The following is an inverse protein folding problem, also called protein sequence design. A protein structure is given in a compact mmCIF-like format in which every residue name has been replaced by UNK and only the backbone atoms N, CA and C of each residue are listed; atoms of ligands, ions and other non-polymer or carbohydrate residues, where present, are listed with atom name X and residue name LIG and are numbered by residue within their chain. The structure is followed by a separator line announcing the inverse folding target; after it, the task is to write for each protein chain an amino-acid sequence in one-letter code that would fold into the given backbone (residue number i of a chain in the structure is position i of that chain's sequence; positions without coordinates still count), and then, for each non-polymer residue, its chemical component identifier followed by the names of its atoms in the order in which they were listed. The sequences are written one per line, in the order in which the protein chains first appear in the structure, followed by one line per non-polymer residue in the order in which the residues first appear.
data_IF_283830843358
#
_entry.id   IF_283830843358
#
_cell.length_a   1.000
_cell.length_b   1.000
_cell.length_c   1.000
_cell.angle_alpha   90.00
_cell.angle_beta   90.00
_cell.angle_gamma   90.00
#
_symmetry.space_group_name_H-M   'P 1'
#
loop_
_entity.id
_entity.type
_entity.pdbx_description
1 polymer ?
#
# COMPACT_ATOMS: atom_id res chain seq x y z
N UNK A 1 39.66 24.48 -32.41
CA UNK A 1 39.16 23.19 -32.51
C UNK A 1 38.31 22.76 -31.38
N UNK A 2 36.99 22.15 -31.18
CA UNK A 2 36.36 21.29 -29.82
C UNK A 2 36.24 22.07 -28.82
N UNK A 3 34.97 22.65 -28.45
CA UNK A 3 33.87 22.07 -28.23
C UNK A 3 33.21 22.28 -26.65
N UNK A 4 32.87 23.23 -26.27
CA UNK A 4 32.18 23.79 -25.07
C UNK A 4 30.60 22.97 -25.28
N UNK A 5 30.33 21.57 -24.83
CA UNK A 5 28.94 21.45 -24.84
C UNK A 5 28.31 21.50 -23.29
N UNK A 6 27.59 22.42 -22.96
CA UNK A 6 25.76 22.06 -22.09
C UNK A 6 25.80 20.90 -21.36
N UNK A 7 25.84 21.91 -19.97
CA UNK A 7 24.66 21.33 -18.95
C UNK A 7 23.81 22.08 -18.83
N UNK A 8 22.81 22.22 -18.97
CA UNK A 8 21.52 22.94 -18.86
C UNK A 8 20.71 22.41 -17.25
N UNK A 9 20.66 22.92 -16.78
CA UNK A 9 20.02 22.36 -15.31
C UNK A 9 18.82 22.17 -15.55
N UNK A 10 18.04 21.55 -15.33
CA UNK A 10 16.10 21.23 -14.88
C UNK A 10 16.69 21.51 -13.99
N UNK A 11 15.38 22.34 -13.49
CA UNK A 11 15.30 22.83 -11.66
C UNK A 11 14.09 22.10 -11.76
N UNK A 12 13.14 21.39 -10.86
CA UNK A 12 12.01 21.28 -10.91
C UNK A 12 11.36 21.78 -9.41
N UNK A 13 9.95 22.41 -9.62
CA UNK A 13 9.49 23.36 -8.86
C UNK A 13 9.28 22.58 -7.56
N UNK A 14 9.14 22.76 -6.32
CA UNK A 14 8.95 21.83 -4.90
C UNK A 14 7.53 22.19 -5.12
N UNK A 15 6.45 21.05 -4.97
CA UNK A 15 4.70 21.29 -4.36
C UNK A 15 5.15 21.31 -2.58
N UNK A 16 3.89 22.63 -2.85
CA UNK A 16 3.28 23.24 -1.80
C UNK A 16 2.48 21.64 -0.87
N UNK A 17 2.36 21.84 -0.09
CA UNK A 17 1.71 20.92 1.30
C UNK A 17 0.59 21.64 1.31
N UNK A 18 -0.62 21.51 1.37
CA UNK A 18 -1.88 22.16 2.07
C UNK A 18 -1.99 21.52 3.70
N UNK A 19 -2.33 23.02 3.68
CA UNK A 19 -2.54 22.72 5.61
C UNK A 19 -4.12 21.57 5.84
N UNK A 20 -3.41 21.00 7.60
CA UNK A 20 -4.77 20.14 7.51
C UNK A 20 -5.80 20.59 8.27
N UNK A 21 -6.50 19.90 8.11
CA UNK A 21 -8.22 19.75 8.63
C UNK A 21 -8.23 20.31 9.99
N UNK A 22 -9.03 21.56 10.95
CA UNK A 22 -8.95 21.52 12.78
C UNK A 22 -10.71 20.90 12.87
N UNK A 23 -11.07 19.98 12.81
CA UNK A 23 -11.97 19.33 13.68
C UNK A 23 -12.43 20.04 15.32
N UNK A 24 -13.08 21.19 15.84
CA UNK A 24 -13.71 21.36 16.83
C UNK A 24 -14.98 21.57 17.26
N UNK A 25 -15.85 20.48 17.39
CA UNK A 25 -16.73 20.33 18.77
C UNK A 25 -17.86 21.55 18.63
N UNK A 26 -19.73 20.90 18.40
CA UNK A 26 -20.28 21.80 19.44
C UNK A 26 -20.06 21.24 20.44
N UNK A 27 -21.01 22.03 21.87
CA UNK A 27 -21.70 22.47 21.67
C UNK A 27 -22.49 23.56 22.65
N UNK A 28 -23.76 23.61 22.68
CA UNK A 28 -25.08 24.37 23.06
C UNK A 28 -24.83 25.77 23.95
N UNK A 29 -25.98 26.40 24.12
CA UNK A 29 -26.30 27.73 25.15
C UNK A 29 -26.39 28.74 24.31
N UNK A 30 -27.78 29.18 24.26
CA UNK A 30 -28.38 30.28 24.87
C UNK A 30 -29.77 31.26 23.94
N UNK A 31 -30.89 30.55 24.69
CA UNK A 31 -32.67 31.49 24.81
C UNK A 31 -31.77 32.41 24.93
N UNK A 32 -32.14 33.85 24.17
CA UNK A 32 -33.31 34.82 24.82
C UNK A 32 -33.26 35.97 23.81
N UNK A 33 -35.20 36.58 23.88
CA UNK A 33 -35.17 37.14 22.59
C UNK A 33 -35.25 38.85 22.78
N UNK A 34 -34.88 39.91 21.78
CA UNK A 34 -35.52 40.91 22.09
C UNK A 34 -36.14 41.71 20.50
N UNK A 35 -37.09 41.92 20.35
CA UNK A 35 -37.55 43.14 19.65
C UNK A 35 -37.11 44.52 19.58
N UNK A 36 -36.98 44.71 18.29
CA UNK A 36 -36.90 46.24 17.64
C UNK A 36 -36.91 45.98 16.53
N UNK A 37 -37.86 46.50 15.71
CA UNK A 37 -38.94 48.25 15.27
C UNK A 37 -37.67 49.03 15.10
N UNK A 38 -37.69 49.50 13.83
CA UNK A 38 -37.73 50.35 13.02
C UNK A 38 -37.94 49.97 11.32
N UNK A 39 -39.09 50.54 11.01
CA UNK A 39 -39.31 52.04 10.17
C UNK A 39 -38.60 52.27 9.62
N UNK A 40 -38.75 52.14 8.25
CA UNK A 40 -39.19 52.62 6.70
C UNK A 40 -40.35 52.67 6.22
N UNK A 41 -40.44 53.95 5.35
CA UNK A 41 -41.81 54.11 4.82
C UNK A 41 -41.89 54.07 3.09
N UNK A 42 -43.09 54.04 2.47
CA UNK A 42 -43.16 54.78 1.50
C UNK A 42 -42.53 54.72 -0.14
N UNK A 43 -43.23 53.77 -0.84
CA UNK A 43 -43.83 54.61 -1.99
C UNK A 43 -44.99 53.68 -3.16
N UNK A 44 -45.76 54.04 -4.06
CA UNK A 44 -47.00 53.81 -3.91
C UNK A 44 -47.19 52.57 -5.58
N UNK A 45 -48.26 52.02 -5.38
CA UNK A 45 -49.39 51.45 -6.43
C UNK A 45 -49.46 51.92 -7.54
N UNK A 46 -50.17 51.12 -8.68
CA UNK A 46 -51.27 51.42 -8.91
C UNK A 46 -51.90 49.82 -9.36
N UNK A 47 -52.98 49.02 -8.89
CA UNK A 47 -54.18 49.10 -9.26
C UNK A 47 -55.02 49.22 -10.56
N UNK A 48 -54.78 48.27 -11.12
CA UNK A 48 -56.35 47.95 -11.53
C UNK A 48 -57.50 46.88 -11.22
N UNK A 49 -58.45 47.15 -11.19
CA UNK A 49 -59.25 46.00 -10.67
C UNK A 49 -60.09 45.50 -11.62
N UNK A 50 -60.82 43.77 -11.59
CA UNK A 50 -61.47 43.73 -11.44
C UNK A 50 -62.22 42.36 -11.00
N UNK A 51 -62.95 42.35 -9.68
CA UNK A 51 -63.67 42.29 -9.66
C UNK A 51 -65.04 41.10 -10.28
N UNK A 52 -65.19 40.30 -9.18
CA UNK A 52 -66.11 38.92 -8.90
C UNK A 52 -66.69 38.28 -9.77
N UNK A 53 -66.45 37.06 -10.08
CA UNK A 53 -68.05 36.35 -9.75
C UNK A 53 -67.50 34.58 -9.32
N UNK A 54 -68.53 34.51 -8.45
CA UNK A 54 -68.79 33.19 -7.90
C UNK A 54 -68.21 32.45 -7.21
N UNK A 55 -68.41 32.40 -5.91
CA UNK A 55 -68.49 31.90 -4.65
C UNK A 55 -69.22 30.26 -5.60
N UNK A 56 -69.12 29.12 -4.74
CA UNK A 56 -69.75 28.31 -4.29
C UNK A 56 -69.83 27.11 -4.93
N UNK A 57 -69.18 26.20 -4.65
CA UNK A 57 -69.70 24.15 -5.14
C UNK A 57 -68.38 23.89 -3.39
N UNK A 58 -69.43 23.39 -2.16
CA UNK A 58 -68.53 22.56 -1.55
C UNK A 58 -69.91 21.30 -1.65
N UNK A 59 -68.75 20.34 -1.58
CA UNK A 59 -69.72 18.93 -1.72
C UNK A 59 -70.06 18.28 -0.67
N UNK A 60 -70.97 17.25 -0.06
CA UNK A 60 -71.23 16.90 0.93
C UNK A 60 -69.95 14.98 0.65
N UNK A 61 -69.41 15.23 2.27
CA UNK A 61 -68.65 13.50 2.18
C UNK A 61 -69.47 12.75 2.99
N UNK A 62 -69.94 11.95 2.48
CA UNK A 62 -70.39 10.76 2.88
C UNK A 62 -69.64 10.07 3.67
N UNK A 63 -70.35 9.31 4.63
CA UNK A 63 -69.73 8.16 5.15
C UNK A 63 -69.16 6.64 4.69
N UNK A 64 -68.34 6.16 4.48
CA UNK A 64 -67.98 5.05 4.36
C UNK A 64 -67.88 4.34 5.38
N UNK A 65 -68.11 2.95 5.63
CA UNK A 65 -67.70 2.02 6.62
C UNK A 65 -66.50 1.55 6.57
N UNK A 66 -66.32 1.33 7.71
CA UNK A 66 -64.82 0.80 8.26
C UNK A 66 -64.27 -0.59 7.53
N UNK A 67 -65.07 -1.33 7.20
CA UNK A 67 -64.66 -2.54 6.47
C UNK A 67 -64.18 -2.44 5.13
N UNK A 68 -64.80 -1.45 4.73
CA UNK A 68 -64.02 -1.10 2.75
C UNK A 68 -62.74 -0.42 3.32
N UNK A 69 -62.22 0.14 4.47
CA UNK A 69 -60.77 0.73 4.37
C UNK A 69 -60.08 -0.57 4.94
N UNK A 70 -60.62 -1.34 5.25
CA UNK A 70 -59.26 -2.33 5.70
C UNK A 70 -59.39 -3.21 4.49
N UNK A 71 -60.49 -3.60 3.65
CA UNK A 71 -59.85 -4.53 2.54
C UNK A 71 -59.70 -3.55 0.97
N UNK A 72 -59.29 -2.35 0.82
CA UNK A 72 -58.92 -1.35 0.55
C UNK A 72 -56.97 -1.29 0.92
N UNK A 73 -57.04 -1.09 2.08
CA UNK A 73 -55.29 -1.49 2.57
C UNK A 73 -55.28 -3.05 2.44
N UNK A 74 -55.83 -4.22 2.64
CA UNK A 74 -55.30 -5.28 1.99
C UNK A 74 -54.77 -5.58 0.76
N UNK A 75 -55.71 -4.96 0.13
CA UNK A 75 -55.42 -4.76 -1.67
C UNK A 75 -54.24 -3.71 -2.27
N UNK A 76 -53.76 -3.09 -1.47
CA UNK A 76 -52.92 -1.64 -1.21
C UNK A 76 -51.69 -2.83 -0.83
N UNK A 77 -51.56 -3.31 0.18
CA UNK A 77 -50.40 -4.08 0.84
C UNK A 77 -49.96 -4.97 -0.37
N UNK A 78 -51.22 -6.16 -0.88
CA UNK A 78 -50.56 -7.03 -2.23
C UNK A 78 -50.29 -6.43 -3.22
N UNK A 79 -50.85 -5.33 -3.86
CA UNK A 79 -50.59 -4.44 -5.02
C UNK A 79 -48.74 -4.51 -4.59
N UNK A 80 -48.71 -3.54 -3.38
CA UNK A 80 -47.01 -2.46 -2.79
C UNK A 80 -45.64 -4.02 -2.86
N UNK A 81 -46.36 -5.52 -2.81
CA UNK A 81 -45.82 -6.68 -2.66
C UNK A 81 -45.32 -7.13 -4.23
N UNK A 82 -46.53 -7.12 -5.12
CA UNK A 82 -45.99 -7.63 -6.38
C UNK A 82 -45.52 -6.66 -7.16
N UNK A 83 -45.27 -5.30 -6.73
CA UNK A 83 -44.58 -4.24 -7.27
C UNK A 83 -43.28 -4.37 -7.46
N UNK A 84 -42.65 -5.40 -6.49
CA UNK A 84 -41.49 -5.59 -5.76
C UNK A 84 -40.91 -6.28 -6.90
N UNK A 85 -40.28 -6.72 -7.80
CA UNK A 85 -40.15 -7.73 -8.49
C UNK A 85 -38.54 -6.71 -8.85
N UNK A 86 -37.19 -7.06 -8.66
CA UNK A 86 -36.14 -6.77 -9.12
C UNK A 86 -35.81 -7.04 -10.54
N UNK A 87 -35.76 -5.94 -11.25
CA UNK A 87 -35.78 -5.94 -12.66
C UNK A 87 -34.35 -6.32 -13.14
N UNK A 88 -34.06 -7.43 -13.61
CA UNK A 88 -32.93 -7.96 -13.78
C UNK A 88 -32.24 -7.00 -15.03
N UNK A 89 -31.20 -6.51 -14.54
CA UNK A 89 -30.33 -5.94 -15.34
C UNK A 89 -29.78 -6.79 -16.13
N UNK A 90 -30.83 -6.95 -17.92
CA UNK A 90 -29.74 -8.16 -18.52
C UNK A 90 -28.56 -7.38 -19.53
N UNK A 91 -27.44 -8.39 -19.40
CA UNK A 91 -26.28 -8.36 -19.32
C UNK A 91 -25.95 -8.66 -20.69
N UNK A 92 -25.53 -7.77 -21.74
CA UNK A 92 -25.69 -7.97 -23.23
C UNK A 92 -24.38 -8.27 -23.59
N UNK A 93 -23.77 -9.06 -24.61
CA UNK A 93 -22.10 -9.58 -24.85
C UNK A 93 -22.66 -9.03 -26.05
N UNK A 94 -21.04 -8.67 -26.64
CA UNK A 94 -21.11 -8.43 -28.17
C UNK A 94 -19.90 -9.16 -28.17
N UNK A 95 -19.60 -10.29 -29.29
CA UNK A 95 -18.16 -10.71 -29.66
C UNK A 95 -18.14 -10.90 -31.46
N UNK A 96 -17.49 -10.63 -31.85
CA UNK A 96 -16.76 -10.95 -33.14
C UNK A 96 -16.81 -12.89 -33.53
N UNK A 97 -17.20 -13.50 -34.73
CA UNK A 97 -17.30 -15.18 -34.49
C UNK A 97 -15.68 -15.22 -35.76
N UNK A 98 -15.31 -16.22 -35.85
CA UNK A 98 -14.70 -16.67 -36.78
C UNK A 98 -15.18 -16.33 -38.18
N UNK A 99 -15.91 -16.23 -38.76
CA UNK A 99 -16.74 -15.61 -40.04
C UNK A 99 -16.36 -14.11 -40.23
N UNK A 100 -15.96 -13.35 -38.80
CA UNK A 100 -15.92 -11.84 -38.45
C UNK A 100 -17.63 -11.42 -38.74
N UNK A 101 -18.72 -11.98 -38.32
CA UNK A 101 -20.04 -11.59 -37.90
C UNK A 101 -19.57 -11.38 -36.46
N UNK A 102 -20.48 -10.08 -36.53
CA UNK A 102 -20.49 -9.87 -34.79
C UNK A 102 -22.23 -10.08 -34.23
N UNK A 103 -21.97 -10.69 -33.13
CA UNK A 103 -22.79 -11.35 -32.35
C UNK A 103 -23.18 -10.39 -31.16
N UNK A 104 -24.54 -10.64 -30.82
CA UNK A 104 -25.46 -9.87 -29.53
C UNK A 104 -25.92 -10.80 -29.12
N UNK A 105 -25.55 -11.00 -27.54
CA UNK A 105 -26.87 -12.31 -27.11
C UNK A 105 -26.35 -11.82 -25.61
N UNK A 106 -27.79 -12.20 -24.57
CA UNK A 106 -27.46 -12.19 -22.95
C UNK A 106 -26.68 -13.56 -22.58
N UNK A 107 -26.31 -14.16 -23.01
CA UNK A 107 -25.90 -15.82 -22.76
C UNK A 107 -24.43 -15.76 -23.54
N UNK A 108 -23.09 -15.81 -23.54
CA UNK A 108 -22.35 -16.31 -24.51
C UNK A 108 -22.38 -18.59 -24.71
N UNK A 109 -22.28 -18.28 -26.08
CA UNK A 109 -21.59 -19.67 -26.16
C UNK A 109 -19.96 -20.10 -25.44
N UNK A 110 -20.32 -21.53 -25.24
CA UNK A 110 -18.78 -22.41 -24.94
C UNK A 110 -17.53 -21.86 -25.49
N UNK A 111 -17.96 -21.82 -26.92
CA UNK A 111 -16.36 -21.37 -28.06
C UNK A 111 -15.97 -20.49 -28.04
N UNK A 112 -16.95 -19.39 -27.54
CA UNK A 112 -16.21 -17.97 -27.63
C UNK A 112 -15.75 -17.32 -26.45
N UNK A 113 -16.12 -18.17 -24.76
CA UNK A 113 -15.43 -17.53 -23.81
C UNK A 113 -13.99 -17.36 -24.47
N UNK A 114 -13.13 -17.66 -24.68
CA UNK A 114 -11.75 -17.55 -24.76
C UNK A 114 -11.63 -16.10 -25.98
N UNK A 115 -12.56 -15.76 -26.62
CA UNK A 115 -12.26 -14.48 -27.49
C UNK A 115 -12.17 -13.07 -26.63
N UNK A 116 -12.07 -12.07 -27.55
CA UNK A 116 -12.35 -11.06 -27.00
C UNK A 116 -13.61 -10.59 -26.93
N UNK A 117 -14.44 -9.48 -26.18
CA UNK A 117 -15.78 -9.80 -26.31
C UNK A 117 -15.87 -8.23 -25.19
N UNK A 118 -17.22 -7.86 -25.56
CA UNK A 118 -17.70 -6.21 -24.99
C UNK A 118 -18.70 -6.55 -24.12
N UNK A 119 -18.28 -6.40 -23.24
CA UNK A 119 -20.41 -6.14 -21.55
C UNK A 119 -20.75 -4.60 -22.48
N UNK A 120 -21.84 -4.59 -22.48
CA UNK A 120 -22.60 -3.74 -23.19
C UNK A 120 -23.95 -3.47 -22.20
N UNK A 121 -24.24 -2.14 -21.90
CA UNK A 121 -25.16 -1.96 -20.46
C UNK A 121 -27.00 -1.85 -21.42
N UNK A 122 -27.87 -1.56 -20.97
CA UNK A 122 -28.86 -1.86 -21.10
C UNK A 122 -29.48 -0.77 -23.09
N UNK A 123 -28.30 0.51 -22.72
CA UNK A 123 -28.45 1.63 -24.07
C UNK A 123 -27.64 1.09 -25.07
N UNK A 124 -26.76 -0.47 -25.45
CA UNK A 124 -26.21 -0.67 -25.97
C UNK A 124 -24.42 -0.15 -26.08
N UNK A 125 -23.98 1.08 -25.17
CA UNK A 125 -23.04 1.52 -24.84
C UNK A 125 -21.98 0.59 -23.97
N UNK A 126 -20.78 0.44 -24.47
CA UNK A 126 -19.77 -0.50 -24.28
C UNK A 126 -19.46 0.08 -22.83
N UNK A 127 -19.42 -1.29 -21.73
CA UNK A 127 -19.49 -1.19 -19.83
C UNK A 127 -17.40 -1.45 -19.96
N UNK A 128 -17.33 -2.35 -20.64
CA UNK A 128 -15.90 -3.55 -20.11
C UNK A 128 -15.72 -3.52 -21.66
N UNK A 129 -14.28 -3.78 -21.89
CA UNK A 129 -13.97 -4.59 -23.14
C UNK A 129 -12.92 -6.06 -22.25
N UNK A 130 -13.28 -7.13 -22.60
CA UNK A 130 -12.33 -8.38 -22.70
C UNK A 130 -12.17 -9.12 -23.41
N UNK A 131 -10.49 -9.08 -23.10
CA UNK A 131 -9.37 -9.08 -23.95
C UNK A 131 -9.68 -10.83 -24.13
N UNK A 132 -9.21 -11.41 -25.26
CA UNK A 132 -9.02 -12.85 -25.40
C UNK A 132 -8.17 -13.44 -24.46
N UNK A 133 -8.38 -14.67 -24.35
CA UNK A 133 -7.60 -15.59 -23.65
C UNK A 133 -6.05 -15.74 -23.77
N UNK A 134 -5.28 -15.30 -22.96
CA UNK A 134 -3.47 -15.47 -23.23
C UNK A 134 -3.17 -17.21 -23.59
N UNK A 135 -2.63 -16.59 -25.11
CA UNK A 135 -1.95 -17.80 -25.62
C UNK A 135 -1.15 -18.74 -24.67
N UNK A 136 -0.50 -19.93 -24.51
CA UNK A 136 0.11 -20.55 -23.44
C UNK A 136 1.48 -19.81 -23.63
N UNK A 137 2.10 -19.69 -24.56
CA UNK A 137 3.11 -18.84 -24.60
C UNK A 137 3.27 -17.68 -24.08
N UNK A 138 2.68 -16.43 -24.12
CA UNK A 138 2.23 -15.43 -23.11
C UNK A 138 2.10 -15.83 -22.29
N UNK A 139 1.44 -17.21 -21.49
CA UNK A 139 1.21 -16.97 -19.85
C UNK A 139 2.65 -17.24 -19.32
N UNK A 140 3.17 -17.77 -20.37
CA UNK A 140 4.98 -18.64 -19.77
C UNK A 140 5.41 -17.40 -19.69
N UNK A 141 5.69 -16.57 -20.51
CA UNK A 141 6.31 -15.18 -20.47
C UNK A 141 6.20 -14.33 -19.69
N UNK A 142 5.00 -13.95 -19.77
CA UNK A 142 4.64 -13.56 -18.84
C UNK A 142 4.95 -14.40 -16.96
N UNK A 143 4.86 -15.40 -16.72
CA UNK A 143 5.40 -15.99 -15.55
C UNK A 143 6.68 -15.71 -15.50
N UNK A 144 7.75 -16.26 -16.77
CA UNK A 144 9.08 -15.85 -16.62
C UNK A 144 9.68 -14.14 -16.17
N UNK A 145 8.69 -13.70 -16.60
CA UNK A 145 9.29 -11.60 -16.43
C UNK A 145 8.19 -11.68 -14.89
N UNK A 146 7.15 -12.06 -14.46
CA UNK A 146 7.74 -12.46 -13.07
C UNK A 146 8.12 -12.78 -11.79
N UNK A 147 8.45 -14.27 -12.12
CA UNK A 147 10.08 -14.60 -11.45
C UNK A 147 11.14 -13.71 -11.51
N UNK A 148 11.30 -12.66 -12.70
CA UNK A 148 12.83 -12.08 -13.18
C UNK A 148 12.59 -10.83 -11.81
N UNK A 149 11.26 -10.51 -12.00
CA UNK A 149 10.75 -9.34 -11.08
C UNK A 149 10.90 -9.72 -9.89
N UNK A 150 10.53 -10.65 -9.75
CA UNK A 150 10.47 -10.70 -8.30
C UNK A 150 11.64 -11.57 -7.59
N UNK A 151 12.72 -11.82 -8.72
CA UNK A 151 14.63 -12.20 -8.32
C UNK A 151 15.08 -10.93 -8.02
N UNK A 152 15.04 -9.97 -8.97
CA UNK A 152 15.31 -8.29 -9.01
C UNK A 152 14.70 -7.86 -7.24
N UNK A 153 13.31 -7.79 -7.28
CA UNK A 153 13.13 -7.34 -6.32
C UNK A 153 13.74 -7.73 -4.64
N UNK A 154 13.88 -9.23 -4.76
CA UNK A 154 14.61 -10.03 -3.42
C UNK A 154 15.89 -9.29 -3.04
N UNK A 155 16.83 -9.25 -4.28
CA UNK A 155 18.22 -8.66 -4.62
C UNK A 155 18.20 -7.12 -4.26
N UNK A 156 16.83 -6.39 -4.27
CA UNK A 156 17.07 -4.53 -3.73
C UNK A 156 16.40 -4.72 -2.74
N UNK A 157 15.57 -5.88 -1.91
CA UNK A 157 15.18 -5.59 -0.59
C UNK A 157 16.81 -6.30 -0.04
N UNK A 158 17.17 -7.51 -0.25
CA UNK A 158 18.47 -7.83 0.42
C UNK A 158 19.51 -6.41 0.70
N UNK A 159 19.88 -5.51 -0.12
CA UNK A 159 20.63 -4.94 -0.48
C UNK A 159 20.00 -3.90 0.62
N UNK A 160 18.58 -3.16 0.09
CA UNK A 160 17.74 -2.28 1.57
C UNK A 160 18.50 -2.57 3.00
N UNK A 161 18.14 -3.73 3.19
CA UNK A 161 18.45 -4.85 4.43
C UNK A 161 19.53 -4.46 5.14
N UNK A 162 20.36 -4.58 4.43
CA UNK A 162 21.84 -4.88 4.60
C UNK A 162 22.51 -3.03 4.86
N UNK A 163 21.85 -2.07 3.71
CA UNK A 163 21.77 -0.62 4.13
C UNK A 163 21.29 -0.16 5.31
N UNK A 164 20.29 -0.51 5.79
CA UNK A 164 19.91 -0.22 7.18
C UNK A 164 20.75 -0.68 8.03
N UNK A 165 20.91 -1.85 8.31
CA UNK A 165 21.83 -1.75 9.03
C UNK A 165 23.19 -0.87 9.36
N UNK A 166 23.97 -1.01 7.74
CA UNK A 166 25.28 -0.06 8.47
C UNK A 166 24.72 1.01 8.74
N UNK A 167 23.65 1.65 8.16
CA UNK A 167 23.35 3.05 8.64
C UNK A 167 22.47 3.36 9.76
N UNK A 168 22.52 2.02 10.94
CA UNK A 168 21.86 2.26 12.17
C UNK A 168 22.87 2.10 12.79
N UNK A 169 24.20 1.29 12.40
CA UNK A 169 25.19 1.22 13.38
C UNK A 169 26.80 1.95 13.41
N UNK A 170 26.64 2.48 12.27
CA UNK A 170 27.38 3.71 11.67
C UNK A 170 27.13 5.05 11.56
N UNK A 171 27.82 5.86 11.94
CA UNK A 171 27.21 7.48 11.99
C UNK A 171 27.20 7.82 10.32
N UNK A 172 28.92 7.32 9.62
CA UNK A 172 29.40 7.88 8.82
C UNK A 172 30.70 6.35 8.19
N UNK A 173 31.08 7.28 7.24
CA UNK A 173 31.77 5.94 6.31
C UNK A 173 33.53 5.82 7.27
N UNK A 174 33.73 7.01 8.19
CA UNK A 174 35.40 7.13 8.72
C UNK A 174 34.83 5.92 9.88
N UNK A 175 33.61 6.31 10.56
CA UNK A 175 33.16 5.57 11.96
C UNK A 175 33.34 3.88 11.41
N UNK A 176 33.17 3.67 10.40
CA UNK A 176 33.68 2.06 10.10
C UNK A 176 34.89 1.68 9.65
N UNK A 177 35.88 3.11 9.28
CA UNK A 177 37.20 2.61 8.48
C UNK A 177 37.71 2.25 10.57
N UNK A 178 37.44 3.31 11.10
CA UNK A 178 37.55 3.74 12.30
C UNK A 178 37.61 2.54 13.33
N UNK A 179 35.83 1.59 13.30
CA UNK A 179 35.65 0.27 14.08
C UNK A 179 36.32 -1.06 13.45
N UNK A 180 36.69 -0.79 12.08
CA UNK A 180 37.31 -1.91 11.10
C UNK A 180 39.49 -2.21 12.16
N UNK A 181 39.68 -0.82 11.80
CA UNK A 181 40.90 -0.54 12.26
C UNK A 181 41.59 -0.99 13.80
N UNK A 182 40.49 -0.55 14.87
CA UNK A 182 40.52 -0.60 16.20
C UNK A 182 40.19 -2.49 16.30
N UNK A 183 39.23 -3.29 15.37
CA UNK A 183 39.61 -4.63 15.54
C UNK A 183 40.60 -5.32 14.86
N UNK A 184 41.47 -4.92 13.81
CA UNK A 184 42.84 -5.10 13.37
C UNK A 184 43.86 -4.89 14.81
N UNK A 185 43.98 -3.64 15.10
CA UNK A 185 44.70 -3.64 16.17
C UNK A 185 44.40 -4.45 17.10
N UNK A 186 43.40 -4.81 17.57
CA UNK A 186 43.16 -5.89 18.76
C UNK A 186 43.27 -7.19 18.27
N UNK A 187 43.61 -7.59 16.96
CA UNK A 187 44.12 -9.02 16.79
C UNK A 187 45.36 -9.04 16.96
N UNK A 188 45.74 -7.64 16.04
CA UNK A 188 47.72 -7.95 15.86
C UNK A 188 48.27 -7.66 17.35
N UNK A 189 47.60 -7.06 18.36
CA UNK A 189 48.27 -6.84 20.02
C UNK A 189 47.74 -8.11 20.23
N UNK A 190 47.00 -8.95 20.26
CA UNK A 190 46.57 -10.42 20.71
C UNK A 190 47.74 -11.76 19.66
N UNK A 191 48.36 -11.40 18.64
CA UNK A 191 49.28 -11.86 17.72
C UNK A 191 50.70 -11.69 18.32
N UNK A 192 51.20 -10.22 18.88
CA UNK A 192 52.44 -9.65 19.42
C UNK A 192 52.64 -10.80 20.75
N UNK A 193 51.27 -10.84 21.53
CA UNK A 193 51.09 -11.13 23.19
C UNK A 193 51.63 -12.76 22.92
N UNK A 194 50.67 -13.11 22.15
CA UNK A 194 50.90 -14.94 21.71
C UNK A 194 52.70 -15.06 21.53
N UNK A 195 52.84 -14.33 20.27
CA UNK A 195 54.96 -14.71 20.13
C UNK A 195 55.62 -14.54 21.20
N UNK A 196 55.19 -13.42 22.03
CA UNK A 196 56.01 -13.47 22.95
C UNK A 196 56.11 -14.48 23.99
N UNK A 197 54.90 -14.47 24.26
CA UNK A 197 54.88 -16.45 24.94
C UNK A 197 55.35 -17.16 24.44
N UNK A 198 55.24 -17.17 23.21
CA UNK A 198 56.00 -18.80 22.84
C UNK A 198 57.64 -18.52 22.79
N UNK A 199 58.09 -17.38 22.63
CA UNK A 199 59.55 -16.77 22.94
C UNK A 199 60.16 -17.03 24.30
N UNK A 200 59.50 -16.72 24.92
CA UNK A 200 59.46 -16.98 26.62
C UNK A 200 59.54 -18.20 26.96
N UNK A 201 58.48 -19.20 26.29
CA UNK A 201 58.26 -20.48 26.37
C UNK A 201 59.79 -21.05 25.65
N UNK A 202 60.04 -20.97 24.93
CA UNK A 202 61.04 -21.08 24.15
C UNK A 202 62.46 -21.26 24.77
N UNK A 203 62.91 -20.48 25.28
CA UNK A 203 63.97 -19.80 26.30
C UNK A 203 63.83 -20.74 27.78
N UNK A 204 62.92 -20.70 28.12
CA UNK A 204 62.70 -21.51 29.31
C UNK A 204 62.71 -22.53 29.10
N UNK A 205 62.34 -23.64 27.97
CA UNK A 205 62.95 -24.43 27.78
C UNK A 205 63.81 -24.84 27.14
N UNK A 206 64.75 -23.92 26.87
CA UNK A 206 66.53 -24.14 26.32
C UNK A 206 67.13 -24.17 27.14
N UNK A 207 66.48 -23.40 28.68
CA UNK A 207 67.12 -23.47 29.79
C UNK A 207 66.89 -24.58 31.04
N UNK A 208 66.07 -25.04 30.92
CA UNK A 208 65.60 -26.57 31.39
C UNK A 208 66.56 -27.60 30.47
N UNK A 209 66.82 -27.55 29.64
CA UNK A 209 67.52 -28.71 28.58
C UNK A 209 69.16 -28.34 29.11
N UNK A 210 68.96 -27.02 29.11
CA UNK A 210 70.44 -26.79 29.30
C UNK A 210 70.89 -27.47 31.12
N UNK A 211 70.35 -26.98 32.09
CA UNK A 211 70.61 -27.34 33.24
C UNK A 211 70.10 -28.85 33.37
N UNK A 212 69.86 -29.51 32.52
CA UNK A 212 69.13 -31.29 32.47
C UNK A 212 70.79 -31.28 31.83
N UNK A 213 71.36 -30.90 31.20
CA UNK A 213 72.60 -31.19 30.34
C UNK A 213 73.91 -31.47 30.99
N UNK A 214 73.61 -29.95 32.27
CA UNK A 214 75.01 -30.16 33.15
C UNK A 214 74.69 -30.80 34.19
N UNK A 215 73.81 -31.09 34.70
CA UNK A 215 73.43 -32.07 35.61
C UNK A 215 73.72 -33.42 35.41
N UNK A 216 73.54 -34.08 34.01
CA UNK A 216 74.22 -35.09 33.82
C UNK A 216 75.61 -35.22 33.44
N UNK A 217 76.40 -34.05 32.87
CA UNK A 217 77.96 -33.83 32.97
C UNK A 217 77.97 -34.08 34.46
N UNK A 218 77.61 -33.43 35.31
CA UNK A 218 77.97 -33.64 36.22
C UNK A 218 78.26 -34.92 37.25
N UNK A 219 77.18 -35.92 36.11
CA UNK A 219 76.88 -36.94 37.25
C UNK A 219 76.16 -37.48 37.69
N UNK A 220 74.66 -36.30 38.31
CA UNK A 220 74.26 -36.38 39.24
C UNK A 220 72.50 -36.91 38.20
N UNK A 221 71.94 -36.98 38.93
CA UNK A 221 70.72 -38.16 38.66
C UNK A 221 69.46 -37.35 38.15
N UNK A 222 68.67 -37.05 37.23
CA UNK A 222 67.85 -36.03 36.90
C UNK A 222 66.88 -36.52 37.30
N UNK A 223 65.74 -35.75 38.32
CA UNK A 223 64.36 -36.18 38.63
C UNK A 223 63.33 -36.55 37.67
N UNK A 224 62.65 -38.08 37.81
CA UNK A 224 61.31 -37.86 36.60
C UNK A 224 60.04 -36.93 36.41
N UNK A 225 59.81 -36.11 37.54
CA UNK A 225 59.54 -34.46 37.40
C UNK A 225 59.29 -33.94 36.43
N UNK A 226 61.08 -33.68 36.49
CA UNK A 226 61.65 -33.12 36.09
C UNK A 226 61.79 -32.98 34.26
N UNK A 227 62.29 -34.10 33.99
CA UNK A 227 62.02 -34.77 32.45
C UNK A 227 60.60 -34.48 31.99
N UNK A 228 59.78 -34.71 32.96
CA UNK A 228 58.39 -34.08 32.33
C UNK A 228 57.58 -32.92 31.55
N UNK A 229 58.24 -31.78 32.38
CA UNK A 229 58.56 -30.33 32.51
C UNK A 229 59.14 -30.11 31.02
N UNK A 230 60.27 -30.89 30.91
CA UNK A 230 60.68 -30.43 29.34
C UNK A 230 60.12 -31.00 28.28
#
# INVERSE_FOLDING_TARGET
MGSEDAAAGLQCPKARRPPAAKDSAHPADALTGRLQYLDHACHPLPISADMTRRLKQTHPTSLQSPARIWRSLLLMAIAAILASTPAAAGRLYRWVDDEGRVHYSDRIPSDQVDKERELLNKRGIQVKKIGAAKTREQIEREQELKRLRAAQQRLIEQQRAKDRVLLRTFRSGDDILMTRDGKLSSVDTSIQITRSNIQQLKLRLADMQKSAADLERQGKTISPAFLRDI
#
